data_IF_438727286008
#
_entry.id   IF_438727286008
#
_cell.length_a   1.000
_cell.length_b   1.000
_cell.length_c   1.000
_cell.angle_alpha   90.00
_cell.angle_beta   90.00
_cell.angle_gamma   90.00
#
_symmetry.space_group_name_H-M   'P 1'
#
loop_
_entity.id
_entity.type
_entity.pdbx_description
1 polymer ?
#
# COMPACT_ATOMS: atom_id res chain seq x y z
N UNK A 1 -4.19 -7.34 -15.75
CA UNK A 1 -3.87 -7.16 -14.12
C UNK A 1 -4.55 -6.53 -12.98
N UNK A 2 -4.85 -7.12 -11.50
CA UNK A 2 -5.27 -6.86 -10.64
C UNK A 2 -4.98 -5.32 -10.03
N UNK A 3 -5.56 -4.25 -9.44
CA UNK A 3 -5.51 -3.01 -9.01
C UNK A 3 -6.14 -2.70 -7.89
N UNK A 4 -5.73 -2.46 -7.07
CA UNK A 4 -6.13 -1.81 -5.53
C UNK A 4 -6.20 -0.51 -5.49
N UNK A 5 -7.24 0.31 -5.20
CA UNK A 5 -7.16 2.12 -5.42
C UNK A 5 -7.49 2.44 -4.59
N UNK A 6 -7.07 3.79 -3.61
CA UNK A 6 -7.78 5.02 -3.04
C UNK A 6 -7.83 5.90 -4.13
N UNK A 7 -9.45 6.40 -4.29
CA UNK A 7 -9.90 7.63 -4.83
C UNK A 7 -10.35 8.48 -4.21
N UNK A 8 -9.95 10.08 -3.85
CA UNK A 8 -11.10 10.21 -2.97
C UNK A 8 -11.75 11.27 -3.38
N UNK A 9 -12.30 11.20 -4.67
CA UNK A 9 -12.98 11.43 -5.55
C UNK A 9 -12.48 13.31 -6.25
N UNK A 10 -11.28 13.26 -6.23
CA UNK A 10 -10.26 14.08 -6.92
C UNK A 10 -9.58 13.15 -7.74
N UNK A 11 -9.66 13.56 -8.75
CA UNK A 11 -8.68 12.74 -9.93
C UNK A 11 -7.11 12.80 -9.47
N UNK A 12 -6.70 13.90 -8.79
CA UNK A 12 -5.35 14.84 -8.44
C UNK A 12 -5.07 14.24 -7.20
N UNK A 13 -5.97 12.88 -6.73
CA UNK A 13 -5.26 12.51 -5.56
C UNK A 13 -5.37 10.63 -5.45
N UNK A 14 -4.72 9.96 -5.92
CA UNK A 14 -4.69 8.52 -6.13
C UNK A 14 -3.46 8.06 -5.06
N UNK A 15 -3.80 6.84 -4.88
CA UNK A 15 -3.02 6.24 -4.50
C UNK A 15 -2.88 4.47 -4.89
N UNK A 16 -2.38 3.95 -5.61
CA UNK A 16 -2.81 2.34 -6.48
C UNK A 16 -2.04 1.49 -6.47
N UNK A 17 -2.10 0.39 -5.74
CA UNK A 17 -1.17 -0.63 -5.95
C UNK A 17 -1.67 -1.46 -6.54
N UNK A 18 -0.62 -2.27 -7.69
CA UNK A 18 -0.87 -2.80 -8.86
C UNK A 18 0.39 -3.99 -9.26
N UNK A 19 -0.17 -4.76 -10.05
CA UNK A 19 1.29 -5.77 -10.19
C UNK A 19 2.05 -6.58 -9.28
N UNK A 20 1.15 -6.63 -8.11
CA UNK A 20 1.24 -7.84 -7.32
C UNK A 20 1.86 -9.32 -7.79
N UNK A 21 2.89 -9.72 -7.32
CA UNK A 21 3.82 -11.07 -7.74
C UNK A 21 4.30 -11.59 -6.39
N UNK A 22 4.27 -12.89 -6.07
CA UNK A 22 4.15 -13.46 -4.85
C UNK A 22 5.31 -14.72 -5.44
N UNK A 23 6.75 -14.99 -4.93
CA UNK A 23 7.47 -16.10 -5.05
C UNK A 23 7.46 -16.95 -4.18
N UNK A 24 6.65 -17.65 -4.50
CA UNK A 24 5.82 -18.90 -2.76
C UNK A 24 7.48 -19.66 -3.00
N UNK A 25 8.75 -19.88 -4.11
CA UNK A 25 9.76 -20.66 -4.25
C UNK A 25 10.89 -19.91 -3.50
N UNK A 26 10.72 -18.68 -3.45
CA UNK A 26 11.78 -17.93 -2.17
C UNK A 26 11.19 -17.35 -1.20
N UNK A 27 10.21 -17.34 -0.45
CA UNK A 27 9.26 -17.48 0.16
C UNK A 27 9.68 -19.04 1.58
N UNK A 28 9.59 -20.00 0.44
CA UNK A 28 10.10 -21.22 1.42
C UNK A 28 11.48 -21.39 1.45
N UNK A 29 12.29 -20.69 0.61
CA UNK A 29 13.37 -20.86 1.24
C UNK A 29 14.14 -19.67 2.03
N UNK A 30 12.90 -19.24 2.48
CA UNK A 30 13.73 -18.20 3.61
C UNK A 30 13.91 -16.92 3.33
N UNK A 31 13.75 -16.52 1.67
CA UNK A 31 14.22 -14.97 1.43
C UNK A 31 13.15 -13.91 1.42
N UNK A 32 13.22 -12.83 1.82
CA UNK A 32 12.33 -11.35 2.42
C UNK A 32 11.93 -10.97 1.31
N UNK A 33 12.96 -10.67 -0.11
CA UNK A 33 12.57 -10.49 -1.51
C UNK A 33 11.42 -11.37 -2.22
N UNK A 34 10.09 -11.71 -1.37
CA UNK A 34 9.45 -12.82 -1.80
C UNK A 34 8.26 -12.19 -2.39
N UNK A 35 7.82 -10.98 -2.73
CA UNK A 35 6.75 -9.93 -2.90
C UNK A 35 7.24 -8.80 -3.72
N UNK A 36 6.52 -8.74 -4.96
CA UNK A 36 6.67 -7.18 -5.19
C UNK A 36 5.55 -7.06 -6.20
N UNK A 37 5.73 -5.60 -5.73
CA UNK A 37 4.34 -4.48 -6.24
C UNK A 37 4.50 -3.09 -7.05
N UNK A 38 3.70 -2.88 -7.95
CA UNK A 38 4.03 -1.49 -8.27
C UNK A 38 2.97 -0.33 -7.86
N UNK A 39 3.84 0.64 -6.75
CA UNK A 39 2.83 1.51 -6.45
C UNK A 39 3.03 3.22 -7.14
N UNK A 40 1.93 3.16 -7.51
CA UNK A 40 1.59 4.23 -8.30
C UNK A 40 0.77 5.82 -7.30
N UNK A 41 1.54 6.70 -7.05
CA UNK A 41 0.83 7.95 -6.25
C UNK A 41 0.53 9.04 -7.49
N UNK A 42 -1.02 9.99 -7.06
CA UNK A 42 -1.01 11.02 -7.99
C UNK A 42 -1.45 11.97 -6.84
N UNK A 43 -0.68 13.19 -6.61
CA UNK A 43 -0.51 14.04 -5.66
C UNK A 43 -0.64 15.70 -6.10
N UNK A 44 -1.86 16.22 -6.60
CA UNK A 44 -1.64 17.44 -7.30
C UNK A 44 -1.22 17.25 -9.18
N UNK A 45 -0.62 18.27 -9.46
CA UNK A 45 0.15 18.38 -10.35
C UNK A 45 1.23 17.10 -10.66
N UNK A 46 1.93 16.22 -9.55
CA UNK A 46 2.72 15.45 -9.55
C UNK A 46 2.39 13.96 -9.55
N UNK A 47 2.63 13.25 -10.14
CA UNK A 47 2.68 11.72 -10.46
C UNK A 47 4.09 10.59 -10.13
N UNK A 48 4.18 9.97 -9.67
CA UNK A 48 5.19 9.03 -9.45
C UNK A 48 4.51 7.41 -9.63
N UNK A 49 5.54 6.61 -9.76
CA UNK A 49 5.53 4.98 -9.52
C UNK A 49 6.69 4.44 -9.44
N UNK A 50 6.82 3.52 -8.15
CA UNK A 50 8.12 3.08 -7.30
C UNK A 50 7.55 1.58 -7.51
N UNK A 51 8.38 0.85 -7.67
CA UNK A 51 8.45 -0.40 -7.62
C UNK A 51 8.70 -1.15 -6.02
N UNK A 52 7.96 -1.66 -5.26
CA UNK A 52 8.54 -2.42 -3.96
C UNK A 52 8.64 -3.47 -3.92
N UNK A 53 9.42 -4.37 -2.60
CA UNK A 53 9.75 -5.30 -2.20
C UNK A 53 9.63 -5.22 -1.38
N UNK A 54 8.67 -6.56 -0.99
CA UNK A 54 8.83 -7.05 0.24
C UNK A 54 8.10 -8.49 0.41
N UNK A 55 8.21 -8.45 2.08
CA UNK A 55 7.82 -10.03 1.89
C UNK A 55 6.42 -10.16 2.64
N UNK A 56 5.88 -11.24 2.33
CA UNK A 56 4.13 -11.82 1.50
C UNK A 56 3.85 -11.51 3.28
N UNK A 57 4.59 -12.01 4.26
CA UNK A 57 4.10 -11.94 5.82
C UNK A 57 3.72 -10.57 6.29
N UNK A 58 4.79 -9.83 5.95
CA UNK A 58 4.53 -8.58 6.93
C UNK A 58 3.49 -7.97 5.45
N UNK A 59 3.50 -8.20 4.09
CA UNK A 59 2.71 -7.27 3.28
C UNK A 59 0.95 -8.11 3.77
N UNK A 60 0.81 -8.90 4.36
CA UNK A 60 -0.72 -9.78 5.11
C UNK A 60 -0.65 -8.73 6.26
N UNK A 61 0.09 -8.11 6.98
CA UNK A 61 0.16 -7.57 7.85
C UNK A 61 -0.01 -6.19 8.07
N UNK A 62 0.42 -6.01 6.91
CA UNK A 62 0.04 -4.63 6.63
C UNK A 62 -1.51 -4.41 6.19
N UNK A 63 -1.56 -5.23 5.31
CA UNK A 63 -3.74 -5.72 4.84
C UNK A 63 -4.41 -5.39 5.95
N UNK A 64 -4.14 -6.36 7.11
CA UNK A 64 -4.69 -6.71 8.30
C UNK A 64 -5.18 -5.24 8.83
N UNK A 65 -3.38 -4.73 9.19
CA UNK A 65 -3.38 -3.30 9.76
C UNK A 65 -4.56 -2.55 9.39
N UNK A 66 -4.23 -2.23 7.67
CA UNK A 66 -5.14 -1.16 7.03
C UNK A 66 -6.74 -0.93 7.00
N UNK A 67 -7.21 -2.74 7.31
CA UNK A 67 -8.49 -3.21 8.16
C UNK A 67 -8.50 -2.25 9.26
N UNK A 68 -7.99 -2.46 10.26
CA UNK A 68 -8.26 -2.51 11.82
C UNK A 68 -7.98 -0.67 11.67
N UNK A 69 -7.45 -0.29 10.57
CA UNK A 69 -7.53 1.44 10.63
C UNK A 69 -9.13 1.93 9.95
N UNK A 70 -9.10 1.30 8.71
CA UNK A 70 -10.60 1.25 8.54
C UNK A 70 -12.17 0.86 9.85
N UNK A 71 -11.31 -0.13 10.75
CA UNK A 71 -12.79 -0.17 11.70
C UNK A 71 -12.01 0.65 13.19
N UNK A 72 -11.26 2.28 12.61
CA UNK A 72 -11.25 2.77 13.88
C UNK A 72 -10.82 2.24 14.93
N UNK A 73 -9.42 0.86 14.70
CA UNK A 73 -9.00 0.34 15.40
C UNK A 73 -7.27 0.47 15.85
N UNK A 74 -6.57 1.46 14.67
CA UNK A 74 -5.63 1.92 14.65
C UNK A 74 -5.99 3.38 13.96
N UNK A 75 -5.19 4.22 14.56
CA UNK A 75 -4.53 5.73 14.05
C UNK A 75 -3.50 6.07 12.69
N UNK A 76 -2.42 4.80 12.92
CA UNK A 76 -1.77 5.05 12.16
C UNK A 76 -1.05 3.25 11.23
N UNK A 77 -0.97 3.21 10.35
CA UNK A 77 -0.60 2.44 9.67
C UNK A 77 0.74 2.89 8.76
N UNK A 78 1.69 1.86 8.00
CA UNK A 78 3.04 2.20 7.49
C UNK A 78 3.17 1.15 6.09
N UNK A 79 3.45 0.94 5.15
CA UNK A 79 3.74 0.19 4.16
C UNK A 79 5.33 0.99 3.62
N UNK A 80 6.17 -0.44 3.67
CA UNK A 80 7.84 0.45 3.91
C UNK A 80 8.22 -0.73 3.03
N UNK A 81 8.91 -0.22 1.59
CA UNK A 81 9.73 -0.92 1.19
C UNK A 81 11.30 -1.51 1.72
N UNK A 82 10.95 -2.81 1.12
CA UNK A 82 12.81 -3.21 1.69
C UNK A 82 13.73 -3.18 0.56
N UNK A 83 13.47 -2.45 -0.70
CA UNK A 83 14.29 -2.25 -1.37
C UNK A 83 15.14 -1.15 -1.01
N UNK A 84 14.70 -0.06 -1.91
CA UNK A 84 14.86 1.79 -1.53
C UNK A 84 14.45 2.19 -0.96
N UNK A 85 13.84 1.67 -0.09
CA UNK A 85 13.03 2.83 1.27
C UNK A 85 12.16 3.58 0.83
N UNK A 86 11.73 2.82 0.19
CA UNK A 86 9.87 3.75 -0.39
C UNK A 86 9.02 3.80 0.90
N UNK A 87 8.09 4.73 1.20
CA UNK A 87 7.31 4.46 2.70
C UNK A 87 5.98 5.33 2.12
N UNK A 88 4.77 4.93 2.64
CA UNK A 88 3.62 5.64 2.81
C UNK A 88 2.89 5.33 4.13
N UNK A 89 2.64 6.16 4.65
CA UNK A 89 2.01 6.14 5.88
C UNK A 89 0.27 7.22 6.10
N UNK A 90 -0.08 6.23 6.28
CA UNK A 90 -1.42 6.26 6.95
C UNK A 90 -1.62 6.98 8.52
N UNK A 91 -2.56 8.53 8.11
CA UNK A 91 -2.83 8.75 9.53
C UNK A 91 -4.20 8.97 9.79
N UNK A 92 -4.95 8.36 10.45
CA UNK A 92 -6.48 8.97 11.00
C UNK A 92 -6.45 9.24 11.94
N UNK A 93 -7.33 10.74 11.66
CA UNK A 93 -8.02 11.47 13.00
C UNK A 93 -9.12 10.88 13.40
N UNK A 94 -9.83 11.50 14.81
CA UNK A 94 -11.19 10.54 15.44
C UNK A 94 -12.45 11.26 14.56
N UNK A 95 -12.14 11.90 13.40
CA UNK A 95 -12.81 12.30 13.07
C UNK A 95 -13.31 11.35 11.33
N UNK A 96 -12.34 10.53 11.17
CA UNK A 96 -12.93 9.72 10.19
C UNK A 96 -12.12 10.47 9.15
N UNK A 97 -11.29 11.37 9.29
CA UNK A 97 -10.34 11.88 7.69
C UNK A 97 -8.57 11.06 8.05
N UNK A 98 -8.19 10.81 7.15
CA UNK A 98 -7.01 10.03 6.95
C UNK A 98 -6.23 11.35 6.08
N UNK A 99 -4.72 11.33 6.78
CA UNK A 99 -4.16 12.06 5.77
C UNK A 99 -3.20 10.51 5.22
N UNK A 100 -2.84 10.59 4.01
CA UNK A 100 -1.77 9.81 3.28
C UNK A 100 -0.52 10.70 2.57
N UNK A 101 0.75 9.81 3.30
CA UNK A 101 2.17 10.88 3.23
C UNK A 101 2.62 10.29 2.86
N UNK A 102 4.06 10.37 2.06
CA UNK A 102 5.40 9.43 2.09
C UNK A 102 6.21 9.81 1.19
N UNK A 103 7.56 9.23 0.57
CA UNK A 103 7.90 8.94 -0.42
C UNK A 103 8.43 8.00 -0.98
N UNK A 104 8.41 7.92 -2.14
CA UNK A 104 8.44 6.88 -3.22
C UNK A 104 9.69 7.22 -3.85
N UNK A 105 10.85 6.40 -4.49
CA UNK A 105 11.68 6.38 -5.27
C UNK A 105 11.64 5.72 -6.50
N UNK A 106 12.13 6.24 -7.86
CA UNK A 106 12.60 5.82 -8.90
C UNK A 106 13.54 4.83 -8.55
N UNK A 107 13.97 4.12 -9.95
CA UNK A 107 15.39 3.22 -10.14
C UNK A 107 16.59 3.46 -9.35
N UNK A 108 16.82 3.09 -8.78
CA UNK A 108 18.53 3.77 -7.82
C UNK A 108 18.52 4.87 -7.16
N UNK A 109 17.11 5.17 -6.67
CA UNK A 109 16.81 5.99 -6.06
C UNK A 109 16.95 7.67 -6.60
N UNK A 110 17.50 7.69 -8.13
CA UNK A 110 17.85 8.93 -8.40
C UNK A 110 16.71 9.66 -8.88
N UNK A 111 15.36 9.08 -8.85
CA UNK A 111 14.03 10.03 -9.18
C UNK A 111 13.28 9.66 -7.39
N UNK A 112 12.65 10.85 -6.81
CA UNK A 112 12.01 10.65 -5.78
C UNK A 112 10.52 11.43 -5.77
N UNK A 113 9.59 11.32 -5.15
CA UNK A 113 8.39 12.12 -4.77
C UNK A 113 8.00 12.06 -3.52
N UNK A 114 8.27 12.89 -2.87
CA UNK A 114 7.62 12.79 -1.51
C UNK A 114 6.02 13.97 -1.60
N UNK A 115 5.05 13.06 -1.28
CA UNK A 115 3.81 13.44 -1.69
C UNK A 115 3.12 13.36 -0.15
N UNK A 116 1.61 14.03 -0.43
CA UNK A 116 0.96 14.26 1.02
C UNK A 116 -0.35 14.42 0.28
N UNK A 117 -1.70 13.74 0.76
CA UNK A 117 -2.79 14.42 0.28
C UNK A 117 -4.09 13.95 1.58
N UNK A 118 -5.04 14.39 1.08
CA UNK A 118 -6.47 14.07 2.09
C UNK A 118 -7.10 13.42 1.78
N UNK A 119 -7.62 12.48 2.87
CA UNK A 119 -8.96 11.22 2.00
C UNK A 119 -9.47 10.95 3.37
N UNK A 120 -10.45 10.25 3.40
CA UNK A 120 -11.78 10.08 4.35
C UNK A 120 -11.77 7.93 4.45
N UNK A 121 -12.29 7.61 5.73
CA UNK A 121 -12.61 6.30 5.24
C UNK A 121 -13.32 5.71 4.16
N UNK A 122 -14.20 6.37 3.78
CA UNK A 122 -14.85 6.27 2.20
C UNK A 122 -13.80 5.50 1.52
N UNK A 123 -13.28 6.43 1.12
CA UNK A 123 -12.37 6.37 0.25
C UNK A 123 -11.17 5.22 0.06
N UNK A 124 -11.10 4.70 1.41
CA UNK A 124 -9.98 3.66 1.73
C UNK A 124 -10.96 2.44 1.99
N UNK A 125 -12.53 1.97 1.52
CA UNK A 125 -13.31 0.91 1.99
C UNK A 125 -12.76 0.21 1.06
N UNK A 126 -12.94 0.54 -0.76
CA UNK A 126 -12.88 -0.69 -1.49
C UNK A 126 -11.07 -1.06 -1.50
N UNK A 127 -10.70 -0.26 -1.12
CA UNK A 127 -9.14 -0.46 -1.06
C UNK A 127 -9.20 -2.05 -0.42
N UNK A 128 -9.02 -1.22 1.13
CA UNK A 128 -8.82 -2.28 2.23
C UNK A 128 -9.93 -3.71 2.24
N UNK A 129 -10.96 -3.66 1.84
CA UNK A 129 -12.10 -4.50 1.49
C UNK A 129 -11.26 -5.48 0.38
N UNK A 130 -11.06 -4.89 -0.77
CA UNK A 130 -10.87 -5.86 -1.89
C UNK A 130 -8.99 -6.57 -1.60
N UNK A 131 -8.30 -5.91 -1.11
CA UNK A 131 -6.83 -6.23 -0.57
C UNK A 131 -7.57 -7.55 0.39
N UNK A 132 -8.25 -7.22 1.34
CA UNK A 132 -8.94 -8.02 2.46
C UNK A 132 -9.15 -9.72 1.72
N UNK A 133 -10.54 -9.63 1.04
CA UNK A 133 -10.70 -10.62 0.40
C UNK A 133 -9.85 -11.60 -0.54
N UNK A 134 -8.87 -10.74 -1.23
CA UNK A 134 -7.89 -11.42 -2.04
C UNK A 134 -6.98 -11.97 -1.43
N UNK A 135 -6.25 -11.68 -0.08
CA UNK A 135 -5.17 -12.14 0.34
C UNK A 135 -4.91 -13.15 1.18
N UNK A 136 -6.55 -12.53 2.46
CA UNK A 136 -6.92 -12.96 3.60
C UNK A 136 -8.13 -14.01 3.17
N UNK A 137 -8.97 -13.91 2.76
CA UNK A 137 -10.62 -14.95 2.09
C UNK A 137 -9.95 -15.82 1.41
N UNK A 138 -9.52 -15.35 -0.17
CA UNK A 138 -9.52 -16.21 -0.97
C UNK A 138 -8.11 -16.84 -1.38
N UNK A 139 -7.36 -16.37 -0.65
CA UNK A 139 -5.64 -17.32 -0.55
C UNK A 139 -5.93 -17.88 0.95
N UNK A 140 -6.43 -18.32 1.62
CA UNK A 140 -6.38 -18.56 3.02
C UNK A 140 -5.18 -19.73 2.97
N UNK A 141 -4.34 -20.31 2.04
CA UNK A 141 -3.78 -21.42 2.15
C UNK A 141 -3.18 -21.55 0.79
N UNK A 142 -1.62 -20.67 0.77
CA UNK A 142 -0.20 -21.19 0.56
C UNK A 142 0.88 -20.73 1.08
N UNK A 143 0.48 -20.31 2.67
CA UNK A 143 1.52 -19.69 3.37
C UNK A 143 1.67 -21.11 4.55
#
# INVERSE_FOLDING_TARGET
>A
MKKYSIATGNPHEQLIISNIRVSYDDFNNGNPYNTSFSVKVISGDFAGTAEFEYNIKDFISFIKEIRELYNFKLNKVELYDIGYGSNIQFYLDKTGHIKILGTIYGDSMEHSLTFTFPTDQTAIEAFSTSLYKDFITENTYKL
#
